data_IF_698118291183
#
_entry.id   IF_698118291183
#
_cell.length_a   1.000
_cell.length_b   1.000
_cell.length_c   1.000
_cell.angle_alpha   90.00
_cell.angle_beta   90.00
_cell.angle_gamma   90.00
#
_symmetry.space_group_name_H-M   'P 1'
#
loop_
_entity.id
_entity.type
_entity.pdbx_description
1 polymer ?
#
# COMPACT_ATOMS: atom_id res chain seq x y z
N UNK A 1 -5.59 11.34 1.00
CA UNK A 1 -5.89 10.75 -0.28
C UNK A 1 -7.72 10.68 0.08
N UNK A 2 -8.46 11.48 -1.30
CA UNK A 2 -9.69 11.78 -1.29
C UNK A 2 -10.62 10.53 -2.39
N UNK A 3 -11.48 9.69 -1.48
CA UNK A 3 -12.18 9.17 -2.34
C UNK A 3 -13.22 9.33 -2.45
N UNK A 4 -13.80 8.88 -3.60
CA UNK A 4 -15.28 8.99 -4.07
C UNK A 4 -15.95 7.52 -4.21
N UNK A 5 -17.29 7.50 -2.89
CA UNK A 5 -17.96 6.40 -2.52
C UNK A 5 -19.39 6.56 -3.81
N UNK A 6 -19.49 5.69 -4.47
CA UNK A 6 -20.30 5.94 -5.08
C UNK A 6 -21.43 4.85 -5.01
N UNK A 7 -22.53 4.72 -4.35
CA UNK A 7 -23.86 4.10 -4.41
C UNK A 7 -25.36 4.92 -4.70
N UNK A 8 -26.34 3.95 -4.48
CA UNK A 8 -27.54 4.41 -4.50
C UNK A 8 -28.15 4.17 -3.46
N UNK A 9 -28.10 3.43 -2.49
CA UNK A 9 -28.25 3.46 -1.12
C UNK A 9 -27.53 4.76 -0.22
N UNK A 10 -28.48 5.32 0.66
CA UNK A 10 -28.15 6.15 1.57
C UNK A 10 -27.30 5.45 2.69
N UNK A 11 -27.85 4.58 3.30
CA UNK A 11 -27.11 3.81 4.43
C UNK A 11 -25.89 3.43 4.12
N UNK A 12 -25.46 2.96 2.94
CA UNK A 12 -24.64 2.13 2.04
C UNK A 12 -23.42 3.75 2.23
N UNK A 13 -23.65 4.73 1.47
CA UNK A 13 -22.52 5.52 1.08
C UNK A 13 -22.53 6.58 2.81
N UNK A 14 -23.35 6.47 3.71
CA UNK A 14 -23.20 7.26 5.35
C UNK A 14 -22.02 5.90 5.65
N UNK A 15 -22.45 4.32 6.23
CA UNK A 15 -21.16 3.88 6.42
C UNK A 15 -20.10 3.94 5.57
N UNK A 16 -19.82 3.79 4.00
CA UNK A 16 -18.67 4.54 3.55
C UNK A 16 -18.17 5.54 3.95
N UNK A 17 -18.18 6.58 4.10
CA UNK A 17 -18.00 7.81 3.89
C UNK A 17 -17.55 7.95 5.75
N UNK A 18 -18.39 7.15 6.56
CA UNK A 18 -17.74 6.78 8.30
C UNK A 18 -16.73 6.54 8.77
N UNK A 19 -16.69 4.94 7.74
CA UNK A 19 -15.73 4.20 7.98
C UNK A 19 -14.68 4.58 7.57
N UNK A 20 -14.32 4.68 6.23
CA UNK A 20 -13.59 5.72 5.40
C UNK A 20 -12.93 6.79 6.39
N UNK A 21 -13.52 7.69 6.42
CA UNK A 21 -13.21 8.61 7.22
C UNK A 21 -12.44 8.51 8.62
N UNK A 22 -12.83 7.52 9.42
CA UNK A 22 -11.68 6.91 10.66
C UNK A 22 -10.74 6.36 10.41
N UNK A 23 -10.57 5.96 9.11
CA UNK A 23 -9.14 5.25 9.01
C UNK A 23 -8.41 6.19 7.98
N UNK A 24 -8.77 7.69 7.72
CA UNK A 24 -7.58 8.98 7.51
C UNK A 24 -7.86 9.25 6.36
N UNK A 25 -8.84 8.84 5.47
CA UNK A 25 -9.50 8.79 4.24
C UNK A 25 -10.40 10.31 4.23
N UNK A 26 -10.29 10.84 3.22
CA UNK A 26 -10.89 12.25 2.89
C UNK A 26 -12.45 11.68 1.80
N UNK A 27 -13.71 11.68 1.98
CA UNK A 27 -14.60 11.03 1.29
C UNK A 27 -15.84 11.71 0.84
N UNK A 28 -15.56 11.90 -0.53
CA UNK A 28 -16.99 12.37 -1.53
C UNK A 28 -17.73 11.44 -1.68
N UNK A 29 -19.03 11.75 -1.84
CA UNK A 29 -20.29 10.38 -1.82
C UNK A 29 -20.82 10.90 -3.26
N UNK A 30 -21.48 10.30 -4.02
CA UNK A 30 -22.46 10.24 -4.76
C UNK A 30 -23.43 9.57 -4.92
N UNK A 31 -24.55 9.59 -5.53
CA UNK A 31 -25.58 8.64 -5.20
C UNK A 31 -26.32 8.13 -6.67
N UNK A 32 -25.65 8.63 -7.57
CA UNK A 32 -25.90 8.37 -8.88
C UNK A 32 -25.00 8.13 -10.10
N UNK A 33 -24.73 7.81 -11.61
CA UNK A 33 -23.89 8.24 -12.32
C UNK A 33 -23.08 9.40 -12.47
N UNK A 34 -24.54 10.15 -12.49
CA UNK A 34 -24.40 11.64 -13.34
C UNK A 34 -23.73 12.56 -12.20
N UNK A 35 -23.52 12.03 -10.83
CA UNK A 35 -22.99 12.97 -9.76
C UNK A 35 -21.55 12.26 -9.58
N UNK A 36 -21.10 10.85 -9.85
CA UNK A 36 -19.86 10.03 -9.69
C UNK A 36 -19.03 11.03 -10.54
N UNK A 37 -19.18 10.96 -12.27
CA UNK A 37 -19.04 11.95 -12.78
C UNK A 37 -18.24 13.07 -12.86
N UNK A 38 -19.25 14.14 -12.32
CA UNK A 38 -19.53 15.15 -11.79
C UNK A 38 -18.25 15.39 -10.74
N UNK A 39 -17.95 14.94 -9.82
CA UNK A 39 -17.56 14.79 -8.67
C UNK A 39 -15.84 14.26 -9.04
N UNK A 40 -15.83 12.84 -9.73
CA UNK A 40 -14.45 11.91 -10.07
C UNK A 40 -13.50 13.14 -10.66
N UNK A 41 -13.42 14.37 -10.84
CA UNK A 41 -12.09 14.72 -10.85
C UNK A 41 -11.52 15.48 -10.14
N UNK A 42 -12.25 15.43 -8.42
CA UNK A 42 -11.74 16.08 -7.41
C UNK A 42 -11.06 14.62 -6.69
N UNK A 43 -11.06 13.29 -7.29
CA UNK A 43 -11.15 12.06 -6.44
C UNK A 43 -10.04 11.48 -6.95
N UNK A 44 -9.19 10.80 -5.66
CA UNK A 44 -7.84 10.57 -6.22
C UNK A 44 -8.05 8.79 -6.13
N UNK A 45 -9.32 8.12 -5.77
CA UNK A 45 -9.85 7.22 -5.63
C UNK A 45 -11.61 6.69 -5.76
N UNK A 46 -11.99 5.77 -6.67
CA UNK A 46 -13.46 5.71 -6.67
C UNK A 46 -13.43 4.08 -5.87
N UNK A 47 -14.75 3.90 -5.63
CA UNK A 47 -14.95 2.94 -5.10
C UNK A 47 -16.81 3.33 -5.78
N UNK A 48 -17.23 2.43 -6.90
CA UNK A 48 -18.16 2.58 -7.86
C UNK A 48 -19.45 1.34 -7.88
N UNK A 49 -20.43 1.69 -6.98
CA UNK A 49 -21.43 0.51 -7.37
C UNK A 49 -21.75 0.29 -8.66
N UNK A 50 -21.75 -0.81 -9.09
CA UNK A 50 -22.80 -1.33 -10.28
C UNK A 50 -23.76 -0.96 -11.05
N UNK A 51 -24.76 -1.50 -9.60
CA UNK A 51 -26.49 -1.31 -9.76
C UNK A 51 -26.81 0.29 -9.35
N UNK A 52 -26.32 1.47 -10.29
CA UNK A 52 -26.95 2.29 -10.15
C UNK A 52 -27.99 3.06 -10.87
N UNK A 53 -28.76 3.93 -10.47
CA UNK A 53 -30.06 4.32 -11.58
C UNK A 53 -29.43 4.80 -12.84
N UNK A 54 -30.15 5.36 -13.72
CA UNK A 54 -30.17 6.29 -14.88
C UNK A 54 -28.65 5.50 -15.61
N UNK A 55 -27.93 5.52 -15.44
CA UNK A 55 -26.80 5.31 -16.03
C UNK A 55 -25.63 4.61 -14.91
N UNK A 56 -25.80 3.15 -15.03
CA UNK A 56 -25.31 1.85 -15.16
C UNK A 56 -23.70 2.53 -14.09
N UNK A 57 -23.12 1.35 -13.46
CA UNK A 57 -21.57 1.65 -12.94
C UNK A 57 -20.55 1.27 -13.82
N UNK A 58 -20.86 -0.02 -14.94
CA UNK A 58 -20.26 0.10 -15.99
C UNK A 58 -20.32 1.34 -17.11
N UNK A 59 -21.56 2.32 -17.12
CA UNK A 59 -21.24 3.10 -18.33
C UNK A 59 -20.53 3.94 -17.78
N UNK A 60 -20.41 3.88 -16.47
CA UNK A 60 -19.48 5.09 -15.43
C UNK A 60 -18.21 5.19 -15.32
N UNK A 61 -17.98 3.57 -15.63
CA UNK A 61 -16.38 3.39 -15.77
C UNK A 61 -15.82 3.46 -16.80
N UNK A 62 -16.21 3.02 -17.87
CA UNK A 62 -16.07 3.15 -19.21
C UNK A 62 -15.90 4.73 -19.64
N UNK A 63 -16.36 5.78 -18.95
CA UNK A 63 -16.82 6.94 -19.19
C UNK A 63 -15.65 7.85 -18.10
N UNK A 64 -15.08 7.25 -17.30
CA UNK A 64 -14.13 7.25 -16.29
C UNK A 64 -12.68 7.02 -17.36
N UNK A 65 -12.68 5.85 -17.62
CA UNK A 65 -11.51 5.29 -18.06
C UNK A 65 -11.53 5.58 -19.36
N UNK A 66 -11.93 6.75 -20.20
CA UNK A 66 -12.05 7.33 -21.39
C UNK A 66 -11.78 8.46 -21.70
N UNK A 67 -11.75 9.59 -20.05
CA UNK A 67 -11.06 11.05 -19.90
C UNK A 67 -10.31 11.12 -19.04
N UNK A 68 -9.42 12.27 -20.27
CA UNK A 68 -7.86 12.48 -19.90
C UNK A 68 -7.68 12.55 -18.40
N UNK A 69 -8.45 13.31 -17.99
CA UNK A 69 -8.75 13.93 -16.10
C UNK A 69 -8.97 12.68 -15.24
N UNK A 70 -9.54 11.65 -15.44
CA UNK A 70 -10.16 10.86 -15.01
C UNK A 70 -9.26 9.29 -14.93
N UNK A 71 -9.39 8.85 -15.97
CA UNK A 71 -8.65 7.71 -16.83
C UNK A 71 -7.69 7.08 -15.84
N UNK A 72 -6.55 7.85 -15.08
CA UNK A 72 -5.54 7.32 -14.11
C UNK A 72 -5.89 7.04 -12.43
N UNK A 73 -7.60 7.67 -12.40
CA UNK A 73 -7.73 6.97 -11.38
C UNK A 73 -8.25 5.55 -10.87
N UNK A 74 -7.80 5.11 -10.21
CA UNK A 74 -8.49 3.58 -9.57
C UNK A 74 -9.75 3.65 -8.85
N UNK A 75 -10.07 2.84 -9.74
CA UNK A 75 -11.42 2.20 -9.24
C UNK A 75 -11.87 0.91 -8.62
N UNK A 76 -12.43 0.32 -7.78
CA UNK A 76 -12.68 -0.63 -7.49
C UNK A 76 -14.40 -0.83 -7.44
N UNK A 77 -14.92 -1.76 -8.06
CA UNK A 77 -16.54 -1.90 -8.34
C UNK A 77 -16.71 -2.79 -7.28
N UNK A 78 -18.02 -2.51 -6.65
CA UNK A 78 -18.72 -2.92 -5.70
C UNK A 78 -19.81 -3.72 -6.72
N UNK A 79 -19.97 -4.61 -6.17
CA UNK A 79 -21.16 -5.79 -6.90
C UNK A 79 -21.89 -6.30 -6.41
N UNK A 80 -23.22 -6.98 -6.36
CA UNK A 80 -24.21 -7.39 -5.63
C UNK A 80 -23.76 -9.21 -6.30
N UNK A 81 -23.86 -9.08 -7.40
CA UNK A 81 -23.20 -10.54 -8.43
C UNK A 81 -21.57 -10.87 -8.31
N UNK A 82 -21.18 -12.35 -7.62
CA UNK A 82 -20.14 -12.60 -8.03
C UNK A 82 -20.31 -13.31 -8.75
N UNK A 83 -21.16 -13.30 -10.09
CA UNK A 83 -20.70 -14.10 -11.18
C UNK A 83 -19.56 -13.71 -12.04
N UNK A 84 -19.13 -15.04 -12.42
CA UNK A 84 -17.47 -14.89 -13.01
C UNK A 84 -17.49 -13.78 -14.04
N UNK A 85 -18.32 -13.99 -15.39
CA UNK A 85 -18.45 -12.75 -16.28
C UNK A 85 -18.61 -10.93 -16.25
N UNK A 86 -19.25 -10.70 -14.87
CA UNK A 86 -19.56 -9.38 -14.15
C UNK A 86 -17.89 -8.77 -14.10
N UNK A 87 -17.46 -9.69 -13.17
CA UNK A 87 -15.65 -9.49 -13.04
C UNK A 87 -14.59 -9.26 -14.12
N UNK A 88 -14.64 -10.47 -15.23
CA UNK A 88 -14.32 -9.97 -16.59
C UNK A 88 -14.53 -9.13 -17.57
N UNK A 89 -16.01 -8.79 -17.64
CA UNK A 89 -16.27 -7.38 -18.26
C UNK A 89 -15.96 -6.50 -17.97
N UNK A 90 -15.83 -6.44 -16.03
CA UNK A 90 -15.30 -4.61 -16.01
C UNK A 90 -13.94 -4.60 -15.43
N UNK A 91 -12.80 -5.63 -15.61
CA UNK A 91 -11.25 -5.54 -16.18
C UNK A 91 -11.32 -5.05 -17.41
N UNK A 92 -12.03 -5.33 -18.34
CA UNK A 92 -11.88 -5.41 -19.91
C UNK A 92 -11.99 -3.90 -20.15
N UNK A 93 -13.30 -3.55 -19.24
CA UNK A 93 -13.23 -2.05 -19.05
C UNK A 93 -12.57 -0.95 -18.07
N UNK A 94 -11.69 -1.50 -17.54
CA UNK A 94 -9.94 -1.23 -16.96
C UNK A 94 -10.24 -0.62 -15.68
N UNK A 95 -11.48 -1.45 -14.66
CA UNK A 95 -11.32 -1.44 -13.40
C UNK A 95 -10.11 -2.09 -12.99
N UNK A 96 -9.90 -1.64 -11.77
CA UNK A 96 -8.32 -2.13 -11.33
C UNK A 96 -8.74 -3.29 -10.29
N UNK A 97 -9.73 -3.44 -9.06
CA UNK A 97 -10.57 -4.82 -8.70
C UNK A 97 -11.84 -4.44 -8.62
N UNK A 98 -12.55 -5.60 -8.11
CA UNK A 98 -13.79 -6.15 -7.84
C UNK A 98 -14.15 -6.27 -6.24
N UNK A 99 -15.23 -5.82 -5.65
CA UNK A 99 -15.38 -5.98 -4.43
C UNK A 99 -16.82 -6.65 -4.30
N UNK A 100 -17.67 -7.96 -3.93
CA UNK A 100 -18.63 -8.65 -3.74
C UNK A 100 -19.36 -8.02 -2.55
N UNK A 101 -20.59 -7.38 -2.91
CA UNK A 101 -21.33 -7.22 -1.55
C UNK A 101 -22.12 -8.42 -1.19
N UNK A 102 -22.10 -9.12 0.34
CA UNK A 102 -21.53 -7.77 1.25
C UNK A 102 -20.09 -8.34 1.75
N UNK A 103 -19.40 -7.29 1.87
CA UNK A 103 -18.40 -7.28 2.60
C UNK A 103 -17.79 -6.63 3.58
N UNK A 104 -17.00 -6.88 3.97
CA UNK A 104 -15.99 -6.68 5.31
C UNK A 104 -15.05 -4.90 4.89
N UNK A 105 -15.33 -4.16 5.72
CA UNK A 105 -14.35 -3.01 5.95
C UNK A 105 -12.66 -3.30 5.85
N UNK A 106 -12.30 -4.36 6.24
CA UNK A 106 -11.27 -5.25 6.65
C UNK A 106 -10.95 -5.44 4.99
N UNK A 107 -11.61 -5.72 4.24
CA UNK A 107 -11.51 -6.27 3.02
C UNK A 107 -11.40 -5.25 1.98
N UNK A 108 -12.29 -4.61 1.97
CA UNK A 108 -12.37 -3.30 1.41
C UNK A 108 -10.87 -2.27 1.47
N UNK A 109 -10.54 -2.40 2.62
CA UNK A 109 -9.18 -1.60 2.63
C UNK A 109 -8.10 -2.48 2.76
N UNK A 110 -8.37 -3.38 2.40
CA UNK A 110 -7.34 -4.60 2.23
C UNK A 110 -6.87 -4.13 0.45
N UNK A 111 -8.09 -3.92 -0.28
CA UNK A 111 -8.22 -3.78 -1.92
C UNK A 111 -8.00 -2.50 -1.67
N UNK A 112 -8.33 -1.25 -1.44
CA UNK A 112 -7.78 -0.14 -1.48
C UNK A 112 -6.39 -0.01 -1.05
N UNK A 113 -5.87 -0.69 -0.31
CA UNK A 113 -4.23 -0.59 -0.04
C UNK A 113 -3.40 -1.42 -1.24
N UNK A 114 -3.80 -2.02 -1.82
CA UNK A 114 -3.17 -3.36 -2.57
C UNK A 114 -3.40 -2.59 -4.29
N UNK A 115 -4.65 -2.34 -4.26
CA UNK A 115 -4.91 -1.21 -6.09
C UNK A 115 -3.87 0.32 -5.87
N UNK A 116 -3.70 0.76 -5.03
CA UNK A 116 -3.37 1.93 -4.60
C UNK A 116 -1.84 1.21 -4.93
N UNK A 117 -1.03 0.70 -4.33
CA UNK A 117 0.12 0.01 -4.46
C UNK A 117 0.21 -0.35 -6.14
N UNK A 118 -0.51 -0.91 -6.74
CA UNK A 118 -0.21 -0.89 -7.89
C UNK A 118 -0.64 0.57 -9.03
N UNK A 119 -1.30 1.01 -8.92
CA UNK A 119 -1.86 2.10 -9.33
C UNK A 119 -1.28 3.25 -9.13
N UNK A 120 -0.94 4.04 -8.13
CA UNK A 120 -0.03 5.30 -7.59
C UNK A 120 1.36 4.88 -8.27
N UNK A 121 2.06 5.70 -9.10
CA UNK A 121 3.63 5.49 -9.17
C UNK A 121 4.10 5.34 -8.08
N UNK A 122 4.49 4.09 -7.66
CA UNK A 122 6.03 3.88 -7.16
C UNK A 122 6.36 5.43 -6.63
N UNK A 123 6.62 5.84 -5.37
CA UNK A 123 7.36 7.30 -5.23
C UNK A 123 8.69 7.17 -6.07
N UNK A 124 8.83 7.66 -7.30
CA UNK A 124 9.23 7.85 -8.13
C UNK A 124 10.72 6.78 -8.13
N UNK A 125 10.29 5.96 -9.29
CA UNK A 125 10.54 4.75 -9.24
C UNK A 125 12.34 5.02 -9.98
N UNK A 126 12.96 6.09 -9.37
CA UNK A 126 14.58 6.66 -9.79
C UNK A 126 14.75 5.96 -8.78
N UNK A 127 14.56 5.25 -7.63
CA UNK A 127 15.85 4.28 -7.25
C UNK A 127 14.66 3.29 -6.60
N UNK A 128 15.10 2.55 -7.90
CA UNK A 128 14.62 0.67 -7.43
C UNK A 128 16.07 -0.05 -6.83
N UNK A 129 17.59 1.25 -6.70
CA UNK A 129 18.23 0.71 -5.86
C UNK A 129 18.56 1.83 -4.96
N UNK A 130 18.89 1.86 -3.61
CA UNK A 130 19.57 2.55 -2.39
C UNK A 130 21.16 1.99 -2.49
N UNK A 131 21.51 2.68 -2.52
CA UNK A 131 23.30 2.35 -2.06
C UNK A 131 23.66 3.90 -1.01
N UNK A 132 24.18 3.21 -0.26
CA UNK A 132 24.76 3.99 1.06
C UNK A 132 25.87 3.75 1.53
N UNK A 133 27.24 4.22 1.15
CA UNK A 133 28.29 4.16 1.43
C UNK A 133 28.63 2.03 0.85
N UNK A 134 29.16 1.27 1.79
CA UNK A 134 29.31 0.00 1.08
C UNK A 134 28.18 -0.84 0.74
N UNK A 135 26.91 -0.32 0.89
CA UNK A 135 26.09 -1.06 1.22
C UNK A 135 24.96 -0.47 -0.21
N UNK A 136 24.58 -1.43 -1.08
CA UNK A 136 23.44 -1.53 -2.19
C UNK A 136 22.35 -2.32 -2.30
N UNK A 137 21.20 -1.82 -1.97
CA UNK A 137 20.01 -2.77 -2.48
C UNK A 137 19.07 -2.41 -3.38
N UNK A 138 19.30 -3.79 -4.39
CA UNK A 138 18.29 -3.83 -5.71
C UNK A 138 16.78 -3.86 -5.37
N UNK A 139 15.75 -3.91 -5.20
CA UNK A 139 14.25 -3.59 -4.86
C UNK A 139 13.27 -4.74 -6.16
N UNK A 140 14.04 -4.38 -7.10
CA UNK A 140 13.46 -5.08 -8.06
C UNK A 140 14.03 -6.51 -8.86
N UNK A 141 15.57 -6.62 -8.22
CA UNK A 141 16.45 -7.48 -8.46
C UNK A 141 16.16 -8.84 -7.21
N UNK A 142 15.64 -7.76 -6.39
CA UNK A 142 15.54 -8.65 -4.73
C UNK A 142 16.92 -9.04 -4.24
N UNK A 143 18.22 -8.14 -4.84
CA UNK A 143 19.76 -7.82 -4.24
C UNK A 143 20.03 -7.00 -3.55
N UNK A 144 20.99 -8.00 -2.47
CA UNK A 144 21.35 -6.81 -1.67
C UNK A 144 23.15 -6.88 -1.56
N UNK A 145 23.80 -6.04 -1.90
CA UNK A 145 25.24 -6.33 -1.78
C UNK A 145 26.08 -5.02 -0.94
N UNK A 146 27.19 -5.47 -0.59
CA UNK A 146 28.02 -5.28 0.73
C UNK A 146 29.20 -5.40 0.19
N UNK A 147 29.94 -4.03 -0.01
CA UNK A 147 31.61 -4.07 -0.59
C UNK A 147 31.48 -4.58 -2.09
N UNK A 148 30.74 -4.46 -3.10
CA UNK A 148 30.04 -5.22 -3.91
C UNK A 148 29.62 -6.79 -4.51
N UNK A 149 30.02 -7.35 -3.28
CA UNK A 149 29.56 -8.37 -2.88
C UNK A 149 27.87 -8.78 -2.44
N UNK A 150 27.77 -9.79 -3.14
CA UNK A 150 26.12 -9.97 -3.10
C UNK A 150 26.14 -10.69 -1.65
N UNK A 151 25.19 -10.51 -0.35
CA UNK A 151 25.16 -11.07 0.61
C UNK A 151 23.49 -11.60 0.68
N UNK A 152 23.52 -12.69 1.33
CA UNK A 152 22.40 -13.66 1.39
C UNK A 152 21.00 -13.12 2.71
N UNK A 153 20.17 -12.58 2.50
CA UNK A 153 19.29 -12.30 3.58
C UNK A 153 18.10 -13.36 3.38
N UNK A 154 17.58 -13.51 4.61
CA UNK A 154 16.28 -14.15 4.62
C UNK A 154 15.48 -13.56 4.35
N UNK A 155 13.93 -13.48 4.08
CA UNK A 155 13.07 -12.65 3.46
C UNK A 155 12.54 -11.66 4.49
N UNK A 156 12.37 -11.82 5.61
CA UNK A 156 12.26 -11.40 7.36
C UNK A 156 13.04 -10.53 7.02
N UNK A 157 14.62 -10.86 7.42
CA UNK A 157 16.08 -10.08 7.37
C UNK A 157 16.35 -8.75 6.13
N UNK A 158 15.63 -9.10 5.14
CA UNK A 158 15.25 -8.58 3.74
C UNK A 158 14.21 -6.95 3.74
N UNK A 159 12.79 -7.52 4.33
CA UNK A 159 11.75 -6.49 4.60
C UNK A 159 12.12 -5.80 5.93
N UNK A 160 13.09 -6.34 6.70
CA UNK A 160 13.52 -5.76 7.70
C UNK A 160 14.90 -4.44 7.39
N UNK A 161 15.55 -4.87 6.23
CA UNK A 161 16.51 -3.86 5.97
C UNK A 161 15.73 -2.73 5.13
N UNK A 162 14.82 -3.81 3.96
CA UNK A 162 14.30 -2.34 3.13
C UNK A 162 13.46 -1.49 3.94
N UNK A 163 12.87 -1.80 4.79
CA UNK A 163 11.97 -1.20 5.89
C UNK A 163 12.83 0.40 6.45
N UNK A 164 13.89 -0.01 6.91
CA UNK A 164 14.96 0.66 7.65
C UNK A 164 15.65 1.83 6.40
N UNK A 165 15.96 1.11 5.34
CA UNK A 165 16.55 2.29 4.38
C UNK A 165 15.69 3.04 3.73
N UNK A 166 14.44 3.11 3.41
CA UNK A 166 13.24 3.97 3.30
C UNK A 166 12.98 4.28 3.87
N UNK A 167 13.12 3.91 5.37
CA UNK A 167 12.30 5.46 6.39
C UNK A 167 13.83 5.96 7.01
N UNK A 168 15.47 6.03 6.62
CA UNK A 168 16.46 6.84 7.49
C UNK A 168 15.66 7.35 8.38
N UNK A 169 16.58 7.74 10.02
CA UNK A 169 16.08 8.37 10.89
C UNK A 169 14.86 8.23 11.68
N UNK A 170 13.92 7.55 11.44
CA UNK A 170 12.67 7.13 11.54
C UNK A 170 13.20 6.11 12.78
N UNK A 171 12.59 6.05 13.87
CA UNK A 171 12.47 5.18 15.25
C UNK A 171 11.47 4.38 14.95
N UNK A 172 11.81 3.05 15.17
CA UNK A 172 10.31 1.72 14.91
C UNK A 172 10.56 1.11 16.57
N UNK A 173 8.95 1.19 16.54
CA UNK A 173 8.86 -0.21 18.37
C UNK A 173 8.79 -1.58 18.10
N UNK A 174 9.35 -2.26 18.53
CA UNK A 174 9.42 -3.58 18.43
C UNK A 174 8.43 -4.47 17.87
N UNK A 175 7.26 -3.88 18.73
CA UNK A 175 5.89 -3.82 18.31
C UNK A 175 5.62 -3.15 16.60
N UNK A 176 6.03 -2.18 16.44
CA UNK A 176 5.75 -1.73 14.94
C UNK A 176 6.44 -2.67 14.30
N UNK A 177 7.64 -3.22 14.35
CA UNK A 177 8.32 -3.76 13.66
C UNK A 177 7.91 -5.45 13.45
N UNK A 178 7.29 -5.96 14.43
CA UNK A 178 6.52 -6.81 14.09
C UNK A 178 5.48 -6.96 13.81
N UNK A 179 4.24 -6.34 13.66
CA UNK A 179 3.37 -6.05 12.69
C UNK A 179 3.99 -5.77 11.80
N UNK A 180 4.53 -5.26 10.86
CA UNK A 180 4.81 -4.63 9.91
C UNK A 180 5.79 -5.87 8.95
N UNK A 181 6.53 -6.48 9.51
CA UNK A 181 7.33 -7.26 9.16
C UNK A 181 6.56 -8.70 9.05
N UNK A 182 5.85 -9.44 10.02
CA UNK A 182 5.61 -10.37 10.45
C UNK A 182 3.82 -10.46 9.85
N UNK A 183 3.51 -9.42 10.48
CA UNK A 183 1.69 -9.04 10.19
C UNK A 183 1.17 -9.10 11.61
N UNK A 184 -0.48 -8.89 11.38
CA UNK A 184 -1.01 -8.88 12.54
C UNK A 184 -1.68 -10.10 13.05
N UNK A 185 -1.66 -11.10 12.41
CA UNK A 185 -1.88 -12.45 12.97
C UNK A 185 -0.34 -13.10 13.61
N UNK A 186 0.89 -12.49 13.78
CA UNK A 186 1.85 -13.02 14.16
C UNK A 186 1.53 -12.83 15.65
N UNK A 187 1.12 -14.14 16.78
CA UNK A 187 1.58 -14.19 17.95
C UNK A 187 2.44 -14.23 18.77
N UNK A 188 3.70 -14.05 18.22
CA UNK A 188 5.31 -14.26 18.63
C UNK A 188 5.56 -12.96 19.35
N UNK A 189 6.50 -13.33 20.19
CA UNK A 189 7.25 -12.60 21.21
C UNK A 189 7.82 -11.73 20.28
N UNK A 190 7.79 -9.99 20.40
CA UNK A 190 8.84 -8.90 20.13
C UNK A 190 10.12 -9.49 19.99
N UNK A 191 10.60 -9.92 20.93
CA UNK A 191 12.37 -10.56 20.41
C UNK A 191 12.18 -11.33 19.50
N UNK A 192 11.63 -11.84 18.57
CA UNK A 192 11.75 -12.53 17.27
C UNK A 192 12.31 -11.40 16.75
N UNK A 193 11.95 -9.96 16.38
CA UNK A 193 12.74 -8.52 16.47
C UNK A 193 14.12 -8.09 16.53
N UNK A 194 14.31 -8.68 18.01
CA UNK A 194 16.11 -8.53 18.40
C UNK A 194 16.71 -9.86 17.58
N UNK A 195 16.23 -10.76 17.25
CA UNK A 195 17.07 -11.74 16.38
C UNK A 195 17.18 -11.40 15.31
N UNK A 196 16.32 -11.34 14.79
CA UNK A 196 16.60 -10.77 13.34
C UNK A 196 17.19 -9.63 13.14
N UNK A 197 17.30 -8.23 13.70
CA UNK A 197 18.27 -7.14 14.03
C UNK A 197 19.50 -8.08 14.33
N UNK A 198 19.80 -8.92 15.24
CA UNK A 198 21.15 -9.88 15.52
C UNK A 198 22.21 -9.63 14.31
N UNK A 199 21.19 -11.03 13.79
CA UNK A 199 21.19 -11.61 12.50
C UNK A 199 21.86 -10.83 11.42
N UNK A 200 21.06 -9.49 11.08
CA UNK A 200 21.23 -8.64 10.20
C UNK A 200 22.60 -7.85 10.27
N UNK A 201 22.37 -7.50 11.37
CA UNK A 201 24.07 -6.61 11.71
C UNK A 201 25.07 -7.42 11.54
N UNK A 202 24.73 -8.76 12.29
CA UNK A 202 26.23 -9.73 11.92
C UNK A 202 26.35 -9.97 10.09
N UNK A 203 25.46 -10.18 9.22
CA UNK A 203 25.43 -10.64 7.81
C UNK A 203 26.17 -9.09 7.49
N UNK A 204 25.74 -7.90 8.15
CA UNK A 204 26.25 -6.54 7.62
C UNK A 204 27.64 -6.19 8.03
N UNK A 205 28.40 -7.27 9.06
CA UNK A 205 29.83 -7.05 9.83
C UNK A 205 30.82 -6.79 9.06
N UNK A 206 31.02 -7.06 7.49
CA UNK A 206 32.08 -6.70 6.82
C UNK A 206 32.18 -4.98 6.13
N UNK A 207 31.07 -4.72 6.61
CA UNK A 207 31.08 -3.19 6.42
C UNK A 207 30.52 -2.60 7.88
N UNK A 208 31.82 -2.35 9.29
CA UNK A 208 30.78 -1.80 10.21
C UNK A 208 29.97 -0.70 10.69
N UNK A 209 30.58 0.47 9.72
CA UNK A 209 30.01 1.53 9.45
C UNK A 209 28.37 1.33 8.53
N UNK A 210 28.34 1.01 8.57
CA UNK A 210 26.21 -0.04 7.83
C UNK A 210 26.28 -0.70 9.33
N UNK A 211 26.79 -1.81 9.64
CA UNK A 211 26.72 -2.75 10.76
C UNK A 211 25.68 -1.80 12.09
N UNK A 212 26.72 -0.94 12.09
CA UNK A 212 26.35 0.26 13.51
C UNK A 212 24.99 1.08 12.67
N UNK A 213 24.92 1.52 11.88
CA UNK A 213 24.25 2.50 11.28
C UNK A 213 22.49 1.91 11.54
N UNK A 214 22.35 0.55 11.91
CA UNK A 214 21.68 -0.11 12.80
C UNK A 214 21.46 0.04 14.14
N UNK A 215 20.88 1.36 14.61
CA UNK A 215 21.25 2.01 16.64
C UNK A 215 19.84 0.93 17.07
N UNK A 216 20.27 0.68 18.27
CA UNK A 216 19.17 0.56 19.39
C UNK A 216 18.95 1.73 20.11
N UNK A 217 17.56 2.15 19.59
CA UNK A 217 17.14 3.24 20.74
C UNK A 217 16.10 2.79 21.74
N UNK A 218 16.74 3.00 23.18
CA UNK A 218 16.80 2.52 24.52
C UNK A 218 15.46 2.78 24.69
N UNK A 219 14.63 1.47 25.08
CA UNK A 219 12.63 1.86 25.47
C UNK A 219 11.94 1.68 24.64
N UNK A 220 12.65 1.90 23.59
CA UNK A 220 11.37 1.98 22.03
C UNK A 220 11.77 0.98 21.41
N UNK A 221 12.72 0.88 20.41
CA UNK A 221 13.28 -0.25 19.70
C UNK A 221 14.53 -0.26 18.84
N UNK A 222 14.23 -0.01 17.33
CA UNK A 222 15.55 0.53 16.28
C UNK A 222 15.09 1.68 15.62
N UNK A 223 15.98 1.80 14.91
CA UNK A 223 16.36 2.65 13.84
C UNK A 223 17.70 2.94 12.87
N UNK A 224 17.59 2.76 11.64
CA UNK A 224 18.46 3.09 10.66
C UNK A 224 19.20 4.41 10.56
N UNK A 225 20.05 4.80 11.44
CA UNK A 225 20.86 6.06 11.16
C UNK A 225 22.08 6.28 10.40
N UNK A 226 22.30 6.84 9.25
CA UNK A 226 23.33 7.21 8.56
C UNK A 226 23.68 8.36 7.88
N UNK A 227 24.73 9.09 8.49
CA UNK A 227 25.24 9.71 8.06
C UNK A 227 26.49 9.83 7.21
N UNK A 228 26.01 10.45 5.68
CA UNK A 228 26.78 10.14 4.68
C UNK A 228 28.62 11.35 5.05
N UNK A 229 29.54 10.50 5.87
CA UNK A 229 30.73 10.82 6.16
C UNK A 229 31.17 12.08 4.34
N UNK A 230 31.13 13.47 4.99
CA UNK A 230 31.71 13.93 3.76
C UNK A 230 32.81 14.05 3.04
#
# INVERSE_FOLDING_TARGET
MKILAVDDDDSIRELLALQLTRHGYEVLTAADGAEALAKAPQAEFILLDLMLPKIDGYEVCRRLKSDERTKEIPIIMLTAKAEEIDTVLGLELGADDYLAKPFSMRELLARIKAVKRRVLPKPQENQLTISLGDLSMDFAAYTVKLKDKEISLTPKEYELLKLFLTHIGRAYSRDELLTRIWGYEYYGDTRTVDVHVRHLRSKLSASPEIANAIETVRGVGYRFQYEKSV
#
